data_IF_379400129781
#
_entry.id   IF_379400129781
#
_cell.length_a   1.000
_cell.length_b   1.000
_cell.length_c   1.000
_cell.angle_alpha   90.00
_cell.angle_beta   90.00
_cell.angle_gamma   90.00
#
_symmetry.space_group_name_H-M   'P 1'
#
loop_
_entity.id
_entity.type
_entity.pdbx_description
1 polymer ?
#
# COMPACT_ATOMS: atom_id res chain seq x y z
N UNK A 1 -29.83 2.36 22.97
CA UNK A 1 -28.74 1.45 22.29
C UNK A 1 -28.04 2.81 21.95
N UNK A 2 -26.49 3.14 22.15
CA UNK A 2 -26.17 4.29 21.58
C UNK A 2 -25.30 3.02 20.13
N UNK A 3 -24.47 4.00 19.21
CA UNK A 3 -23.81 3.38 18.28
C UNK A 3 -22.76 2.98 18.10
N UNK A 4 -21.99 2.92 19.21
CA UNK A 4 -21.20 1.72 19.92
C UNK A 4 -21.85 0.77 20.07
N UNK A 5 -23.01 0.31 21.05
CA UNK A 5 -23.05 -0.58 21.31
C UNK A 5 -23.44 -1.46 19.97
N UNK A 6 -24.20 -1.04 19.45
CA UNK A 6 -24.89 -1.77 17.70
C UNK A 6 -23.44 -1.84 16.84
N UNK A 7 -22.55 -1.21 16.62
CA UNK A 7 -21.43 -1.76 16.15
C UNK A 7 -20.64 -3.11 16.93
N UNK A 8 -20.72 -3.07 18.40
CA UNK A 8 -20.17 -4.13 19.13
C UNK A 8 -21.02 -5.39 18.83
N UNK A 9 -22.38 -5.22 18.54
CA UNK A 9 -23.22 -6.54 18.26
C UNK A 9 -23.02 -6.97 16.90
N UNK A 10 -22.29 -6.26 15.96
CA UNK A 10 -22.17 -6.70 14.40
C UNK A 10 -21.08 -7.39 14.71
N UNK A 11 -20.18 -7.43 15.65
CA UNK A 11 -18.81 -8.20 15.69
C UNK A 11 -19.21 -9.71 14.71
N UNK A 12 -18.42 -9.84 13.28
CA UNK A 12 -18.32 -11.68 12.90
C UNK A 12 -18.32 -12.74 13.79
N UNK A 13 -19.43 -13.75 13.50
CA UNK A 13 -18.96 -14.98 14.44
C UNK A 13 -17.50 -15.18 13.42
N UNK A 14 -16.37 -16.09 14.89
CA UNK A 14 -15.12 -16.74 13.93
C UNK A 14 -14.50 -15.62 13.58
N UNK A 15 -14.33 -14.41 13.55
CA UNK A 15 -13.03 -13.79 13.21
C UNK A 15 -12.07 -14.08 14.07
N UNK A 16 -10.88 -14.47 13.61
CA UNK A 16 -9.30 -14.72 13.70
C UNK A 16 -8.63 -13.10 14.25
N UNK A 17 -9.23 -12.59 14.06
CA UNK A 17 -8.29 -11.58 14.47
C UNK A 17 -8.19 -10.83 16.02
N UNK A 18 -6.93 -11.40 16.22
CA UNK A 18 -7.18 -10.94 17.83
C UNK A 18 -7.42 -9.71 18.06
N UNK A 19 -7.15 -8.89 17.24
CA UNK A 19 -7.72 -7.31 16.96
C UNK A 19 -8.96 -6.40 17.32
N UNK A 20 -9.87 -7.92 16.62
CA UNK A 20 -11.38 -7.24 16.83
C UNK A 20 -11.61 -7.34 17.86
N UNK A 21 -11.50 -5.47 19.00
CA UNK A 21 -11.98 -5.89 20.49
C UNK A 21 -12.89 -4.93 20.00
N UNK A 22 -13.96 -4.92 21.40
CA UNK A 22 -15.33 -4.31 21.44
C UNK A 22 -14.59 -3.05 21.55
N UNK A 23 -15.26 -1.32 21.18
CA UNK A 23 -14.80 -0.54 20.89
C UNK A 23 -15.20 -0.15 22.95
N UNK A 24 -14.77 0.54 23.68
CA UNK A 24 -15.27 0.76 24.74
C UNK A 24 -14.59 1.97 25.17
N UNK A 25 -14.53 3.24 24.49
CA UNK A 25 -14.05 4.34 24.29
C UNK A 25 -15.83 5.44 24.97
N UNK A 26 -15.03 6.15 25.70
CA UNK A 26 -16.46 7.24 26.27
C UNK A 26 -17.14 8.19 25.99
N UNK A 27 -15.46 9.01 25.31
CA UNK A 27 -15.57 10.10 24.23
C UNK A 27 -15.32 9.59 22.44
N UNK A 28 -16.58 9.80 21.95
CA UNK A 28 -16.06 9.25 21.06
C UNK A 28 -15.65 11.00 19.79
N UNK A 29 -15.81 12.21 20.80
CA UNK A 29 -16.03 13.23 20.34
C UNK A 29 -14.07 13.52 19.68
N UNK A 30 -13.75 13.88 18.42
CA UNK A 30 -12.91 13.99 18.02
C UNK A 30 -12.05 15.25 18.47
N UNK A 31 -10.98 15.07 19.38
CA UNK A 31 -9.95 16.51 19.36
C UNK A 31 -9.52 17.98 19.06
N UNK A 32 -10.21 18.56 18.83
CA UNK A 32 -10.39 19.70 17.99
C UNK A 32 -10.81 21.02 18.57
N UNK A 33 -10.21 22.01 18.87
CA UNK A 33 -10.61 23.23 19.42
C UNK A 33 -11.14 24.20 18.84
N UNK A 34 -12.05 25.18 19.49
CA UNK A 34 -12.97 25.88 19.17
C UNK A 34 -13.12 26.51 18.16
N UNK A 35 -11.96 27.15 17.81
CA UNK A 35 -11.27 27.67 16.59
C UNK A 35 -10.71 26.87 15.47
N UNK A 36 -10.65 25.61 15.63
CA UNK A 36 -10.58 24.61 14.70
C UNK A 36 -12.01 24.20 14.34
N UNK A 37 -12.52 24.00 15.26
CA UNK A 37 -14.47 24.13 14.74
C UNK A 37 -14.71 25.11 13.85
N UNK A 38 -14.93 25.76 13.96
CA UNK A 38 -14.99 27.31 13.54
C UNK A 38 -14.75 27.11 11.92
N UNK A 39 -12.97 26.91 11.93
CA UNK A 39 -12.28 26.93 10.49
C UNK A 39 -12.77 25.83 9.56
N UNK A 40 -12.94 24.67 10.33
CA UNK A 40 -13.17 23.55 9.60
C UNK A 40 -14.48 23.60 9.30
N UNK A 41 -15.61 23.40 10.08
CA UNK A 41 -17.25 24.13 9.96
C UNK A 41 -17.51 24.85 8.81
N UNK A 42 -16.38 26.24 8.80
CA UNK A 42 -16.18 27.37 7.57
C UNK A 42 -16.24 26.61 6.19
N UNK A 43 -15.39 25.22 6.07
CA UNK A 43 -14.54 24.55 4.78
C UNK A 43 -16.15 23.30 4.52
N UNK A 44 -16.32 22.99 5.46
CA UNK A 44 -17.81 21.94 5.58
C UNK A 44 -19.10 22.59 5.04
N UNK A 45 -19.21 24.05 5.12
CA UNK A 45 -20.21 24.85 4.71
C UNK A 45 -20.59 24.57 2.99
N UNK A 46 -19.06 24.33 2.23
CA UNK A 46 -19.24 24.22 1.33
C UNK A 46 -20.38 23.35 0.33
N UNK A 47 -20.60 22.13 1.11
CA UNK A 47 -21.78 21.24 0.98
C UNK A 47 -23.15 22.15 0.87
N UNK A 48 -23.69 23.10 1.59
CA UNK A 48 -24.80 24.18 1.72
C UNK A 48 -24.46 25.16 0.67
N UNK A 49 -23.15 25.28 -0.25
CA UNK A 49 -23.11 25.83 -1.54
C UNK A 49 -24.33 26.14 -2.05
N UNK A 50 -24.93 26.68 -2.88
CA UNK A 50 -25.53 26.76 -4.14
C UNK A 50 -25.72 26.00 -5.29
N UNK A 51 -24.08 25.55 -5.55
CA UNK A 51 -23.49 24.43 -6.47
C UNK A 51 -24.73 23.32 -6.10
N UNK A 52 -25.02 23.26 -5.17
CA UNK A 52 -25.95 21.89 -4.66
C UNK A 52 -27.37 22.14 -4.58
N UNK A 53 -27.52 22.97 -4.88
CA UNK A 53 -29.10 23.47 -4.70
C UNK A 53 -29.97 22.62 -5.20
N UNK A 54 -30.17 22.16 -6.34
CA UNK A 54 -30.94 20.75 -6.83
C UNK A 54 -30.63 19.61 -5.71
N UNK A 55 -29.70 19.88 -4.31
CA UNK A 55 -29.74 18.24 -4.08
C UNK A 55 -30.22 18.35 -2.63
N UNK A 56 -30.30 19.74 -2.36
CA UNK A 56 -31.01 19.51 -0.63
C UNK A 56 -32.21 20.02 -0.33
N UNK A 57 -33.20 19.90 -1.69
CA UNK A 57 -34.79 19.13 -1.29
C UNK A 57 -35.17 17.80 -1.20
N UNK A 58 -33.76 17.34 -1.85
CA UNK A 58 -33.76 15.68 -2.64
C UNK A 58 -32.81 15.12 -0.71
N UNK A 59 -31.68 15.29 -0.21
CA UNK A 59 -31.16 14.86 0.57
C UNK A 59 -30.94 16.31 1.35
N UNK A 60 -30.59 15.71 3.08
CA UNK A 60 -30.58 16.73 4.12
C UNK A 60 -29.07 16.63 3.88
N UNK A 61 -28.43 17.85 3.84
CA UNK A 61 -26.81 17.85 3.74
C UNK A 61 -26.20 18.24 5.74
N UNK A 62 -27.35 17.99 6.73
CA UNK A 62 -26.63 18.47 7.84
C UNK A 62 -25.96 16.93 8.48
N UNK A 63 -26.06 15.78 7.80
CA UNK A 63 -25.36 14.57 8.79
C UNK A 63 -23.96 14.93 7.50
N UNK A 64 -24.06 15.00 6.40
CA UNK A 64 -22.67 15.40 5.80
C UNK A 64 -21.78 16.23 5.97
N UNK A 65 -22.37 17.42 6.22
CA UNK A 65 -21.99 18.72 7.18
C UNK A 65 -21.12 17.97 8.29
N UNK A 66 -21.95 17.19 9.36
CA UNK A 66 -21.34 16.97 10.66
C UNK A 66 -20.44 16.12 10.32
N UNK A 67 -20.49 15.00 9.68
CA UNK A 67 -19.43 14.01 9.26
C UNK A 67 -18.14 14.90 8.63
N UNK A 68 -18.37 15.68 8.16
CA UNK A 68 -17.53 16.86 7.50
C UNK A 68 -16.55 17.07 8.63
N UNK A 69 -17.56 17.80 9.57
CA UNK A 69 -16.67 18.49 10.99
C UNK A 69 -15.94 17.31 11.70
N UNK A 70 -16.48 16.57 11.81
CA UNK A 70 -15.90 15.15 12.52
C UNK A 70 -14.09 15.21 11.98
N UNK A 71 -14.94 14.23 10.93
CA UNK A 71 -13.35 13.71 10.42
C UNK A 71 -12.39 15.02 10.20
N UNK A 72 -12.33 16.38 9.69
CA UNK A 72 -11.86 17.18 9.55
C UNK A 72 -10.74 17.40 11.00
N UNK A 73 -11.50 17.40 11.97
CA UNK A 73 -11.40 17.03 13.44
C UNK A 73 -10.24 15.91 13.82
N UNK A 74 -10.55 15.02 13.22
CA UNK A 74 -9.95 13.70 13.40
C UNK A 74 -8.42 13.89 12.86
N UNK A 75 -8.84 14.10 11.34
CA UNK A 75 -7.88 14.18 10.71
C UNK A 75 -7.15 15.98 10.60
N UNK A 76 -6.98 16.47 11.30
CA UNK A 76 -6.46 17.61 11.63
C UNK A 76 -6.56 18.46 10.71
N UNK A 77 -7.50 18.41 9.61
CA UNK A 77 -8.19 19.64 9.03
C UNK A 77 -7.69 19.18 7.40
N UNK A 78 -6.90 17.69 7.08
CA UNK A 78 -6.46 17.41 5.88
C UNK A 78 -7.40 17.38 4.73
N UNK A 79 -6.86 18.14 3.80
CA UNK A 79 -7.75 18.60 2.75
C UNK A 79 -8.39 17.38 2.18
N UNK A 80 -8.17 16.16 2.09
CA UNK A 80 -8.39 14.69 1.29
C UNK A 80 -9.37 14.61 1.77
N UNK A 81 -9.77 14.71 3.36
CA UNK A 81 -11.13 14.41 4.00
C UNK A 81 -12.58 15.33 4.12
N UNK A 82 -11.90 16.19 3.54
CA UNK A 82 -12.66 17.08 2.81
C UNK A 82 -13.50 16.77 1.85
N UNK A 83 -12.67 16.51 1.00
CA UNK A 83 -13.04 16.18 -0.57
C UNK A 83 -13.55 14.83 -0.47
N UNK A 84 -13.42 13.83 0.65
CA UNK A 84 -14.14 12.41 0.24
C UNK A 84 -15.39 12.92 1.25
N UNK A 85 -15.94 13.65 1.58
CA UNK A 85 -17.18 13.56 2.17
C UNK A 85 -17.80 14.37 1.33
N UNK A 86 -17.45 15.84 0.43
CA UNK A 86 -17.85 16.16 -0.56
C UNK A 86 -18.02 15.13 -1.78
N UNK A 87 -17.32 14.75 -1.88
CA UNK A 87 -17.50 13.35 -3.26
C UNK A 87 -18.61 12.70 -2.54
N UNK A 88 -18.91 12.15 -1.56
CA UNK A 88 -19.74 11.09 -0.84
C UNK A 88 -21.11 11.75 -1.25
N UNK A 89 -21.14 13.42 -1.01
CA UNK A 89 -22.65 13.74 -1.08
C UNK A 89 -23.22 14.14 -2.37
N UNK A 90 -21.76 14.29 -3.13
CA UNK A 90 -22.07 14.74 -4.68
C UNK A 90 -22.11 13.65 -5.48
N UNK A 91 -21.82 12.35 -5.07
CA UNK A 91 -22.67 11.05 -5.15
C UNK A 91 -23.77 10.51 -4.95
N UNK A 92 -23.78 10.54 -4.21
CA UNK A 92 -25.51 10.68 -3.36
C UNK A 92 -26.34 11.30 -3.74
N UNK A 93 -26.06 12.89 -3.94
CA UNK A 93 -26.31 13.69 -5.18
C UNK A 93 -27.42 12.84 -5.73
N UNK A 94 -26.13 12.41 -7.28
CA UNK A 94 -26.10 12.28 -8.48
C UNK A 94 -27.39 10.62 -8.77
N UNK A 95 -27.12 9.62 -7.32
CA UNK A 95 -27.88 8.47 -7.52
C UNK A 95 -29.45 8.95 -7.45
N UNK A 96 -29.77 10.46 -6.57
CA UNK A 96 -31.13 10.52 -7.09
C UNK A 96 -31.61 11.81 -8.34
N UNK A 97 -30.95 11.08 -8.89
CA UNK A 97 -31.29 11.50 -10.44
C UNK A 97 -30.47 12.69 -10.63
N UNK A 98 -30.06 13.92 -10.15
CA UNK A 98 -29.57 15.38 -10.68
C UNK A 98 -28.27 15.41 -11.47
N UNK A 99 -28.31 15.47 -12.63
CA UNK A 99 -27.30 15.09 -13.74
C UNK A 99 -26.52 16.41 -13.84
N UNK A 100 -25.56 16.53 -14.21
CA UNK A 100 -24.56 17.32 -14.36
C UNK A 100 -24.15 18.44 -13.14
N UNK A 101 -23.86 17.72 -12.18
CA UNK A 101 -23.48 18.08 -10.86
C UNK A 101 -22.00 18.55 -11.18
N UNK A 102 -21.22 19.62 -11.15
CA UNK A 102 -19.89 19.48 -11.24
C UNK A 102 -19.52 20.26 -10.20
N UNK A 103 -18.53 19.81 -9.33
CA UNK A 103 -18.41 20.48 -7.70
C UNK A 103 -16.75 20.03 -7.37
N UNK A 104 -16.15 19.39 -8.12
CA UNK A 104 -14.42 19.76 -8.04
C UNK A 104 -13.66 20.99 -9.27
N UNK A 105 -12.66 21.77 -9.17
CA UNK A 105 -11.88 22.51 -9.86
C UNK A 105 -10.38 22.27 -9.85
N UNK A 106 -9.59 23.63 -10.09
CA UNK A 106 -8.32 23.65 -9.85
C UNK A 106 -7.86 23.80 -8.53
N UNK A 107 -9.03 24.67 -7.84
CA UNK A 107 -8.52 25.00 -6.45
C UNK A 107 -9.53 24.23 -5.80
N UNK A 108 -10.30 23.45 -5.59
CA UNK A 108 -11.82 22.92 -4.72
C UNK A 108 -11.13 21.62 -5.67
N UNK A 109 -10.86 20.49 -4.87
CA UNK A 109 -10.44 19.20 -4.68
C UNK A 109 -10.22 18.24 -6.27
N UNK A 110 -9.08 19.45 -6.46
CA UNK A 110 -8.75 18.57 -7.70
C UNK A 110 -8.36 17.43 -7.79
N UNK A 111 -8.47 17.02 -9.06
CA UNK A 111 -8.80 15.16 -9.18
C UNK A 111 -7.57 14.99 -10.38
N UNK A 112 -6.43 14.98 -9.62
CA UNK A 112 -5.21 14.97 -11.13
C UNK A 112 -5.13 13.37 -11.40
N UNK A 113 -5.53 13.29 -13.05
CA UNK A 113 -4.85 11.84 -13.62
C UNK A 113 -3.90 11.82 -14.22
N UNK A 114 -3.77 10.44 -14.36
CA UNK A 114 -2.14 9.76 -14.61
C UNK A 114 -2.26 10.19 -16.07
N UNK A 115 -0.65 10.01 -16.56
CA UNK A 115 -0.80 10.25 -18.05
C UNK A 115 -1.42 9.95 -18.84
N UNK A 116 -1.32 10.35 -20.29
CA UNK A 116 -1.94 9.97 -20.82
C UNK A 116 -4.43 9.63 -20.83
N UNK A 117 -4.52 10.38 -19.61
CA UNK A 117 -5.67 10.17 -19.20
C UNK A 117 -6.21 11.84 -19.09
N UNK A 118 -7.60 12.24 -18.89
CA UNK A 118 -8.09 13.17 -18.41
C UNK A 118 -9.35 12.83 -17.71
N UNK A 119 -9.68 13.50 -16.29
CA UNK A 119 -11.06 13.85 -15.43
C UNK A 119 -11.83 14.10 -16.29
N UNK A 120 -13.06 13.29 -16.48
CA UNK A 120 -14.19 13.56 -16.43
C UNK A 120 -15.36 13.09 -15.47
N UNK A 121 -16.87 13.90 -15.66
CA UNK A 121 -17.85 13.32 -14.38
C UNK A 121 -18.53 12.26 -14.63
N UNK A 122 -18.06 11.37 -16.07
CA UNK A 122 -18.92 10.55 -16.30
C UNK A 122 -17.62 9.62 -17.67
N UNK A 123 -16.92 8.79 -16.53
CA UNK A 123 -15.91 7.64 -16.89
C UNK A 123 -16.89 6.69 -17.12
N UNK A 124 -16.71 5.79 -17.73
CA UNK A 124 -17.47 4.61 -17.95
C UNK A 124 -16.75 3.32 -16.84
N UNK A 125 -17.96 2.69 -16.44
CA UNK A 125 -17.21 1.33 -15.22
C UNK A 125 -16.60 1.09 -15.82
N UNK A 126 -16.78 -0.27 -17.16
CA UNK A 126 -15.88 -0.39 -18.27
C UNK A 126 -15.33 -0.05 -18.86
N UNK A 127 -14.01 0.73 -18.76
CA UNK A 127 -12.90 1.06 -19.45
C UNK A 127 -12.11 0.10 -20.38
N UNK A 128 -11.41 0.15 -21.27
CA UNK A 128 -10.94 -1.06 -22.09
C UNK A 128 -9.46 -0.95 -21.25
N UNK A 129 -9.35 -2.46 -20.75
CA UNK A 129 -8.11 -2.51 -20.51
C UNK A 129 -6.75 -3.67 -21.07
N UNK A 130 -5.48 -2.85 -21.00
CA UNK A 130 -4.87 -4.10 -21.81
C UNK A 130 -5.21 -5.49 -21.33
N UNK A 131 -5.96 -5.88 -20.08
CA UNK A 131 -6.47 -7.77 -20.46
C UNK A 131 -7.81 -7.73 -21.16
N UNK A 132 -8.39 -6.71 -21.14
CA UNK A 132 -9.70 -6.59 -22.39
C UNK A 132 -9.84 -5.27 -22.79
N UNK A 133 -9.89 -5.57 -23.86
CA UNK A 133 -10.03 -4.67 -24.82
C UNK A 133 -11.43 -4.26 -25.27
N UNK A 134 -12.33 -5.25 -24.98
CA UNK A 134 -13.23 -5.01 -25.07
C UNK A 134 -14.53 -4.71 -24.08
N UNK A 135 -13.73 -4.84 -23.14
CA UNK A 135 -14.60 -4.75 -21.83
C UNK A 135 -16.13 -3.38 -22.16
N UNK A 136 -15.77 -2.25 -22.88
CA UNK A 136 -16.55 -1.52 -22.88
C UNK A 136 -17.65 -1.82 -24.03
N UNK A 137 -18.01 -2.75 -24.86
CA UNK A 137 -18.64 -3.45 -25.77
C UNK A 137 -19.72 -4.25 -25.06
N UNK A 138 -18.79 -4.81 -23.98
CA UNK A 138 -19.90 -5.94 -23.01
C UNK A 138 -20.06 -5.17 -21.56
N UNK A 139 -20.59 -4.30 -21.60
CA UNK A 139 -19.92 -3.56 -20.26
C UNK A 139 -21.96 -3.79 -20.35
N UNK A 140 -22.40 -4.05 -18.72
CA UNK A 140 -23.57 -4.58 -18.58
C UNK A 140 -25.04 -3.18 -18.39
N UNK A 141 -24.17 -2.45 -17.93
CA UNK A 141 -24.77 -0.76 -17.35
C UNK A 141 -23.93 0.39 -18.20
N UNK A 142 -24.02 0.12 -19.91
CA UNK A 142 -23.00 1.62 -20.31
C UNK A 142 -23.53 2.78 -20.23
N UNK A 143 -25.00 3.14 -19.61
CA UNK A 143 -25.38 4.18 -19.26
C UNK A 143 -25.00 4.94 -18.06
N UNK A 144 -24.72 3.86 -17.20
CA UNK A 144 -24.21 4.22 -15.81
C UNK A 144 -22.82 4.77 -15.96
N UNK A 145 -22.41 5.76 -15.27
CA UNK A 145 -20.93 6.54 -15.25
C UNK A 145 -20.65 7.00 -14.08
N UNK A 146 -19.72 6.80 -13.53
CA UNK A 146 -18.25 6.92 -12.11
C UNK A 146 -17.75 8.42 -12.43
N UNK A 147 -17.73 9.19 -11.74
CA UNK A 147 -16.80 10.35 -11.95
C UNK A 147 -14.98 9.42 -11.83
N UNK A 148 -14.04 10.17 -12.59
CA UNK A 148 -13.05 9.70 -12.54
C UNK A 148 -12.16 10.01 -13.69
N UNK A 149 -10.79 9.49 -13.60
CA UNK A 149 -10.18 9.22 -14.70
C UNK A 149 -10.55 8.82 -15.68
N UNK A 150 -10.91 8.70 -17.21
CA UNK A 150 -10.59 8.32 -18.72
C UNK A 150 -9.40 8.16 -19.07
N UNK A 151 -8.90 6.91 -19.81
CA UNK A 151 -7.78 6.95 -20.67
C UNK A 151 -8.14 7.82 -22.41
N UNK A 152 -7.31 8.44 -22.51
CA UNK A 152 -7.26 9.05 -24.03
C UNK A 152 -7.34 8.06 -25.52
N UNK A 153 -8.02 8.82 -26.28
CA UNK A 153 -7.86 8.00 -27.20
C UNK A 153 -6.77 7.63 -27.68
N UNK A 154 -6.33 5.64 -27.90
CA UNK A 154 -5.30 4.98 -28.44
C UNK A 154 -4.85 4.58 -27.19
N UNK A 155 -5.35 5.07 -25.75
CA UNK A 155 -4.79 4.72 -24.77
C UNK A 155 -5.86 3.70 -23.94
N UNK A 156 -5.38 3.00 -23.28
CA UNK A 156 -5.97 1.60 -22.53
C UNK A 156 -5.12 1.90 -21.09
N UNK A 157 -6.42 1.01 -20.17
CA UNK A 157 -5.81 1.10 -18.65
C UNK A 157 -4.91 -0.09 -18.51
N UNK A 158 -4.20 -0.12 -17.82
CA UNK A 158 -3.08 -1.08 -17.62
C UNK A 158 -2.94 -0.71 -16.04
N UNK A 159 -3.28 -1.25 -15.31
CA UNK A 159 -3.40 -1.44 -13.27
C UNK A 159 -4.03 0.37 -13.29
N UNK A 160 -2.96 0.67 -12.51
CA UNK A 160 -4.04 2.65 -12.08
C UNK A 160 -3.59 3.07 -13.70
N UNK A 161 -2.33 2.81 -14.44
CA UNK A 161 -2.09 4.34 -15.76
C UNK A 161 -2.53 3.80 -16.85
N UNK A 162 -2.71 4.53 -18.20
CA UNK A 162 -2.89 4.59 -19.12
C UNK A 162 -1.88 4.49 -19.96
N UNK A 163 -1.66 3.28 -20.55
CA UNK A 163 -0.83 2.90 -21.71
C UNK A 163 -1.13 2.83 -23.19
N UNK A 164 -0.06 2.93 -24.29
CA UNK A 164 -0.86 3.17 -25.98
C UNK A 164 -0.64 1.25 -25.69
N UNK A 165 -2.00 1.24 -26.93
CA UNK A 165 -2.28 -0.19 -26.94
C UNK A 165 -1.23 -1.24 -27.31
N UNK A 166 -0.38 -0.66 -27.61
CA UNK A 166 0.77 -1.36 -28.46
C UNK A 166 1.93 -1.83 -27.73
N UNK A 167 1.57 -1.22 -26.47
CA UNK A 167 2.88 -1.24 -25.09
C UNK A 167 1.80 -1.95 -23.69
N UNK A 168 1.28 -2.33 -24.59
CA UNK A 168 0.22 -3.68 -23.41
C UNK A 168 1.33 -4.74 -22.83
N UNK A 169 1.02 -5.35 -21.70
CA UNK A 169 1.65 -6.22 -21.54
C UNK A 169 1.00 -7.72 -22.24
N UNK A 170 1.13 -8.87 -21.31
CA UNK A 170 0.87 -10.12 -21.85
C UNK A 170 0.01 -10.73 -20.79
N UNK A 171 -0.63 -11.79 -21.48
CA UNK A 171 -1.78 -12.56 -20.97
C UNK A 171 -0.46 -14.16 -20.75
N UNK A 172 -0.63 -14.64 -19.72
CA UNK A 172 0.22 -16.03 -19.32
C UNK A 172 -1.35 -16.87 -20.07
N UNK A 173 -0.78 -18.32 -20.07
CA UNK A 173 -1.61 -19.30 -19.94
C UNK A 173 -2.89 -20.04 -19.33
N UNK A 174 -3.29 -18.85 -18.59
CA UNK A 174 -4.45 -18.96 -17.83
C UNK A 174 -5.13 -17.52 -17.69
N UNK A 175 -5.04 -17.10 -18.73
CA UNK A 175 -5.58 -15.34 -18.71
C UNK A 175 -5.18 -14.58 -17.79
N UNK A 176 -3.88 -14.34 -17.26
CA UNK A 176 -3.69 -14.03 -16.10
C UNK A 176 -2.98 -12.48 -17.19
N UNK A 177 -3.01 -11.44 -16.89
CA UNK A 177 -2.44 -10.05 -17.39
C UNK A 177 -0.97 -9.85 -16.22
N UNK A 178 -0.23 -9.43 -17.18
CA UNK A 178 1.07 -9.58 -16.58
C UNK A 178 1.60 -7.92 -17.50
N UNK A 179 1.86 -6.85 -16.85
CA UNK A 179 2.55 -5.42 -17.38
C UNK A 179 3.96 -5.57 -17.77
N UNK A 180 4.02 -4.87 -19.09
CA UNK A 180 5.12 -5.10 -19.83
C UNK A 180 6.35 -5.34 -18.54
N UNK A 181 7.67 -5.65 -18.69
CA UNK A 181 8.91 -6.06 -18.13
C UNK A 181 8.55 -6.70 -16.80
N UNK A 182 7.37 -7.13 -16.65
CA UNK A 182 6.91 -8.43 -15.17
C UNK A 182 7.83 -9.35 -15.27
N UNK A 183 8.06 -10.02 -14.58
CA UNK A 183 8.62 -11.58 -14.11
C UNK A 183 7.96 -12.36 -13.44
N UNK A 184 7.96 -13.72 -13.72
CA UNK A 184 7.35 -14.51 -13.23
C UNK A 184 7.64 -16.02 -13.23
N UNK A 185 7.19 -16.71 -12.20
CA UNK A 185 7.43 -17.99 -12.25
C UNK A 185 6.54 -18.78 -12.89
N UNK A 186 6.76 -20.47 -13.42
CA UNK A 186 5.43 -21.09 -13.96
C UNK A 186 4.83 -21.79 -12.84
N UNK A 187 3.89 -22.59 -12.96
CA UNK A 187 3.30 -23.20 -11.91
C UNK A 187 4.15 -24.31 -10.92
N UNK A 188 5.43 -24.76 -11.74
CA UNK A 188 6.46 -25.94 -10.91
C UNK A 188 7.49 -25.46 -10.68
N UNK A 189 7.53 -23.63 -10.73
CA UNK A 189 9.00 -23.03 -11.16
C UNK A 189 9.90 -23.71 -11.77
N UNK A 190 9.58 -24.13 -13.00
CA UNK A 190 10.64 -24.45 -14.09
C UNK A 190 11.37 -23.62 -14.99
N UNK A 191 10.52 -22.73 -14.90
CA UNK A 191 10.93 -21.66 -15.96
C UNK A 191 10.25 -20.29 -15.36
N UNK A 192 11.09 -19.32 -16.06
CA UNK A 192 11.26 -17.64 -15.60
C UNK A 192 10.65 -17.24 -16.73
N UNK A 193 9.73 -16.49 -17.24
CA UNK A 193 8.84 -15.79 -18.15
C UNK A 193 8.93 -13.83 -17.61
N UNK A 194 9.39 -13.38 -18.96
CA UNK A 194 9.12 -12.11 -18.77
C UNK A 194 8.12 -11.71 -19.92
N UNK A 195 7.32 -10.71 -19.25
CA UNK A 195 6.48 -9.64 -20.26
C UNK A 195 7.49 -9.02 -21.34
N UNK A 196 7.51 -8.95 -22.20
CA UNK A 196 7.68 -7.94 -23.44
C UNK A 196 6.80 -7.15 -23.79
N UNK A 197 7.01 -5.69 -24.06
CA UNK A 197 6.18 -4.83 -24.18
C UNK A 197 5.20 -5.21 -25.82
N UNK A 198 5.99 -6.19 -26.50
CA UNK A 198 5.56 -6.27 -27.60
C UNK A 198 4.11 -7.45 -27.68
N UNK A 199 3.51 -8.00 -26.27
CA UNK A 199 2.67 -8.83 -25.42
C UNK A 199 3.20 -10.30 -25.98
N UNK A 200 4.73 -10.52 -26.27
CA UNK A 200 5.36 -11.99 -26.06
C UNK A 200 5.52 -11.77 -24.68
N UNK A 201 5.64 -13.28 -24.21
CA UNK A 201 6.32 -13.65 -22.48
C UNK A 201 7.27 -14.98 -22.80
N UNK A 202 8.74 -14.69 -23.52
CA UNK A 202 9.59 -16.09 -23.55
C UNK A 202 9.58 -16.22 -21.81
N UNK A 203 10.02 -17.39 -22.18
CA UNK A 203 10.36 -18.50 -20.76
C UNK A 203 11.55 -18.82 -20.72
N UNK A 204 12.58 -18.83 -19.60
CA UNK A 204 13.83 -19.45 -19.56
C UNK A 204 13.96 -20.86 -18.86
N UNK A 205 14.51 -21.61 -18.85
CA UNK A 205 14.88 -22.75 -17.82
C UNK A 205 15.03 -21.96 -16.56
N UNK A 206 14.54 -22.69 -15.50
CA UNK A 206 14.83 -22.04 -14.22
C UNK A 206 14.92 -22.76 -13.29
N UNK A 207 15.28 -22.63 -11.89
CA UNK A 207 15.68 -23.87 -11.00
C UNK A 207 15.79 -22.43 -9.50
N UNK A 208 15.15 -22.78 -8.53
CA UNK A 208 14.81 -22.35 -7.20
C UNK A 208 16.68 -22.57 -6.72
N UNK A 209 17.10 -21.62 -6.26
CA UNK A 209 18.27 -21.78 -5.27
C UNK A 209 18.47 -22.52 -4.17
N UNK A 210 19.30 -23.46 -4.41
CA UNK A 210 19.72 -24.45 -3.16
C UNK A 210 19.73 -24.11 -2.17
N UNK A 211 19.31 -24.75 -0.88
CA UNK A 211 18.49 -24.16 0.38
C UNK A 211 17.11 -23.47 0.34
N UNK A 212 16.22 -23.75 -1.24
CA UNK A 212 14.59 -22.66 -1.30
C UNK A 212 13.91 -23.68 -2.47
N UNK A 213 12.92 -23.85 -1.52
CA UNK A 213 11.93 -24.66 -2.32
C UNK A 213 10.61 -23.52 -3.09
N UNK A 214 10.10 -24.18 -4.25
CA UNK A 214 8.96 -23.39 -5.04
C UNK A 214 7.77 -23.72 -4.74
N UNK A 215 7.64 -22.03 -3.45
CA UNK A 215 5.57 -22.38 -2.96
C UNK A 215 4.76 -21.55 -3.34
N UNK A 216 3.57 -21.51 -3.05
CA UNK A 216 2.63 -20.57 -3.45
C UNK A 216 2.29 -19.48 -2.61
N UNK A 217 2.52 -18.45 -2.59
CA UNK A 217 2.25 -17.49 -1.95
C UNK A 217 0.53 -17.68 -1.72
N UNK A 218 -0.15 -17.17 -0.44
CA UNK A 218 -1.55 -16.98 -0.09
C UNK A 218 -2.24 -15.83 -1.26
N UNK A 219 -1.70 -15.21 -1.97
CA UNK A 219 -1.90 -14.57 -2.96
C UNK A 219 -1.93 -15.39 -4.64
N UNK A 220 -1.71 -16.29 -4.77
CA UNK A 220 -1.45 -17.20 -5.66
C UNK A 220 -0.05 -17.03 -6.94
N UNK A 221 0.99 -16.40 -5.81
CA UNK A 221 1.98 -16.07 -6.83
C UNK A 221 3.02 -17.00 -6.49
N UNK A 222 4.25 -18.30 -7.23
CA UNK A 222 4.76 -18.56 -7.43
C UNK A 222 6.28 -18.28 -6.69
N UNK A 223 6.84 -18.26 -5.45
CA UNK A 223 8.23 -17.58 -5.25
C UNK A 223 9.45 -18.82 -4.39
N UNK A 224 10.44 -19.05 -4.84
CA UNK A 224 11.69 -19.50 -4.08
C UNK A 224 11.71 -18.98 -2.51
N UNK A 225 11.47 -20.14 -1.47
CA UNK A 225 11.03 -19.71 -0.15
C UNK A 225 12.62 -20.44 0.63
N UNK A 226 13.10 -19.83 1.54
CA UNK A 226 14.02 -21.42 2.21
C UNK A 226 13.74 -21.76 3.09
N UNK A 227 14.50 -23.22 3.11
CA UNK A 227 13.74 -24.54 3.83
C UNK A 227 13.73 -24.29 4.68
N UNK A 228 14.71 -23.46 5.33
CA UNK A 228 15.24 -23.58 6.27
C UNK A 228 15.96 -22.32 6.81
N UNK A 229 15.72 -21.58 8.15
CA UNK A 229 16.37 -20.21 8.62
C UNK A 229 17.75 -20.32 9.94
N UNK A 230 18.16 -20.25 9.79
CA UNK A 230 19.46 -20.06 10.69
C UNK A 230 19.87 -18.95 11.47
N UNK A 231 19.92 -19.20 12.62
CA UNK A 231 20.24 -17.89 13.05
C UNK A 231 21.68 -17.20 14.14
N UNK A 232 22.34 -16.31 13.62
CA UNK A 232 22.87 -15.63 14.41
C UNK A 232 22.96 -14.79 15.26
N UNK A 233 23.49 -14.96 16.62
CA UNK A 233 22.67 -13.60 18.05
C UNK A 233 23.78 -13.09 18.89
N UNK A 234 23.66 -12.29 18.39
CA UNK A 234 24.44 -11.31 19.77
C UNK A 234 24.10 -10.53 20.53
N UNK A 235 24.00 -10.97 22.26
CA UNK A 235 23.62 -10.86 23.09
C UNK A 235 24.03 -10.41 24.37
N UNK A 236 23.67 -9.11 25.45
CA UNK A 236 24.32 -9.18 26.61
C UNK A 236 26.18 -8.34 26.34
N UNK A 237 27.12 -8.57 27.18
CA UNK A 237 28.49 -8.18 27.21
C UNK A 237 29.33 -9.12 26.06
N UNK A 238 29.68 -9.05 25.12
CA UNK A 238 29.13 -9.80 23.95
C UNK A 238 29.13 -10.82 23.85
N UNK A 239 27.39 -11.76 23.87
CA UNK A 239 27.96 -13.63 23.95
C UNK A 239 27.50 -13.38 22.36
N UNK A 240 28.34 -14.24 21.75
CA UNK A 240 27.88 -14.28 20.31
C UNK A 240 27.51 -15.94 19.97
N UNK A 241 26.24 -16.14 19.15
CA UNK A 241 25.95 -17.86 18.62
C UNK A 241 26.56 -17.32 17.66
N UNK A 242 26.81 -18.38 16.66
CA UNK A 242 27.10 -18.58 15.26
C UNK A 242 25.74 -19.49 14.73
N UNK A 243 25.65 -19.39 13.67
CA UNK A 243 24.80 -20.18 12.79
C UNK A 243 24.84 -21.38 13.01
N UNK A 244 25.89 -21.93 12.85
CA UNK A 244 26.01 -23.48 13.39
C UNK A 244 25.68 -23.54 15.23
N UNK A 245 25.45 -22.98 15.76
CA UNK A 245 25.22 -22.79 17.29
C UNK A 245 26.55 -23.00 17.93
N UNK A 246 27.43 -23.17 17.78
CA UNK A 246 29.26 -22.20 18.73
C UNK A 246 28.75 -21.02 19.37
N UNK A 247 28.93 -21.49 20.54
CA UNK A 247 29.27 -20.05 21.26
C UNK A 247 30.33 -19.66 21.77
N UNK A 248 30.27 -18.24 21.74
CA UNK A 248 32.31 -17.59 22.33
C UNK A 248 31.89 -16.59 22.70
N UNK A 249 32.73 -15.69 23.32
CA UNK A 249 32.83 -14.62 23.94
C UNK A 249 33.70 -13.60 23.30
N UNK A 250 33.27 -12.38 23.07
CA UNK A 250 34.74 -11.40 22.34
C UNK A 250 34.60 -9.93 23.09
N UNK A 251 35.29 -9.61 23.64
CA UNK A 251 35.40 -8.02 24.16
C UNK A 251 36.43 -7.25 23.25
N UNK A 252 35.84 -7.27 21.93
CA UNK A 252 35.77 -6.33 21.43
C UNK A 252 35.97 -4.66 21.53
N UNK A 253 36.60 -3.96 20.86
CA UNK A 253 36.49 -2.50 21.02
C UNK A 253 36.16 -1.29 19.56
N UNK A 254 35.90 -2.07 18.76
CA UNK A 254 35.91 -1.91 17.15
C UNK A 254 34.11 -2.23 16.34
N UNK A 255 34.56 -1.89 15.23
CA UNK A 255 32.94 -2.50 14.65
C UNK A 255 33.90 -3.79 13.80
N UNK A 256 33.00 -4.69 13.90
CA UNK A 256 33.36 -6.12 13.03
C UNK A 256 32.77 -6.48 12.14
N UNK A 257 32.08 -7.18 11.53
CA UNK A 257 31.68 -8.15 10.57
C UNK A 257 30.96 -8.89 11.22
N UNK A 258 29.86 -9.53 11.25
CA UNK A 258 29.11 -9.96 12.11
C UNK A 258 28.59 -11.13 10.84
N UNK A 259 28.17 -10.77 9.47
CA UNK A 259 27.92 -11.90 8.24
C UNK A 259 28.16 -10.92 7.20
N UNK A 260 28.88 -11.59 6.49
CA UNK A 260 28.67 -11.30 4.93
C UNK A 260 28.66 -12.50 3.66
N UNK A 261 27.89 -11.85 2.95
CA UNK A 261 27.64 -12.56 1.81
C UNK A 261 29.14 -13.01 1.42
N UNK A 262 29.17 -14.67 0.73
CA UNK A 262 30.32 -14.87 -0.32
C UNK A 262 30.69 -14.13 -1.20
N UNK A 263 31.53 -13.63 -2.36
CA UNK A 263 32.05 -13.01 -3.01
C UNK A 263 31.63 -13.03 -4.74
N UNK A 264 30.97 -14.77 -4.67
CA UNK A 264 29.84 -15.23 -5.69
C UNK A 264 28.54 -15.74 -5.01
N UNK A 265 27.39 -15.22 -5.64
CA UNK A 265 26.17 -15.62 -4.82
C UNK A 265 25.69 -16.39 -6.02
N UNK A 266 25.22 -17.08 -5.39
CA UNK A 266 23.89 -18.76 -6.66
C UNK A 266 23.04 -17.46 -7.17
N UNK A 267 22.93 -17.58 -8.14
CA UNK A 267 21.77 -16.68 -8.87
C UNK A 267 22.08 -15.28 -8.56
N UNK A 268 20.72 -14.41 -9.15
CA UNK A 268 20.62 -12.55 -8.38
C UNK A 268 20.67 -12.23 -6.98
N UNK A 269 21.25 -13.55 -6.52
CA UNK A 269 20.67 -12.17 -4.59
C UNK A 269 21.53 -11.22 -4.70
N UNK A 270 20.72 -10.48 -4.24
CA UNK A 270 21.21 -9.24 -3.25
C UNK A 270 22.91 -9.95 -2.30
N UNK A 271 23.90 -8.93 -2.98
CA UNK A 271 25.01 -8.71 -1.40
C UNK A 271 24.04 -8.68 0.10
N UNK A 272 24.87 -8.67 1.02
CA UNK A 272 24.19 -8.67 2.56
C UNK A 272 25.74 -8.49 3.24
N UNK A 273 25.53 -7.40 3.71
CA UNK A 273 26.67 -6.77 4.64
C UNK A 273 26.43 -6.61 6.05
N UNK A 274 26.23 -7.42 7.14
CA UNK A 274 26.13 -7.09 8.28
C UNK A 274 27.23 -6.60 9.37
N UNK A 275 27.53 -5.64 9.81
CA UNK A 275 28.37 -5.40 11.02
C UNK A 275 27.53 -4.67 12.44
N UNK A 276 28.67 -5.11 13.46
CA UNK A 276 28.62 -4.62 14.88
C UNK A 276 29.76 -3.61 15.27
N UNK A 277 29.27 -2.33 15.79
CA UNK A 277 30.52 -1.77 16.59
C UNK A 277 29.94 -1.61 17.88
N UNK A 278 31.05 -2.78 18.46
CA UNK A 278 31.16 -2.88 19.76
C UNK A 278 31.87 -1.50 20.79
N UNK A 279 30.96 -0.80 22.12
CA UNK A 279 31.83 -0.35 22.81
C UNK A 279 32.37 -0.71 24.20
N UNK A 280 33.20 -0.65 24.62
CA UNK A 280 33.68 -0.43 25.62
C UNK A 280 32.73 -0.18 27.43
N UNK A 281 32.13 -0.66 28.40
CA UNK A 281 32.03 -0.03 29.11
C UNK A 281 32.48 0.85 30.20
N UNK A 282 32.22 2.18 29.83
CA UNK A 282 33.13 3.26 30.76
C UNK A 282 33.84 2.97 31.80
N UNK A 283 32.54 2.17 32.85
CA UNK A 283 32.74 2.15 34.08
C UNK A 283 33.92 0.38 34.87
N UNK A 284 33.54 -0.42 33.64
CA UNK A 284 34.69 -1.55 33.38
C UNK A 284 35.13 -1.57 32.38
N UNK A 285 35.72 -1.05 32.12
CA UNK A 285 36.95 -0.94 30.60
C UNK A 285 37.52 -2.67 29.99
N UNK A 286 36.96 -3.67 30.67
CA UNK A 286 37.30 -5.21 30.28
C UNK A 286 35.83 -5.71 29.91
N UNK A 287 34.86 -5.01 29.91
CA UNK A 287 33.58 -5.60 29.36
C UNK A 287 33.25 -4.45 28.20
N UNK A 288 32.68 -5.26 27.29
CA UNK A 288 31.96 -4.10 26.07
C UNK A 288 30.49 -4.98 25.72
N UNK A 289 29.90 -3.77 24.83
CA UNK A 289 28.31 -4.44 24.27
C UNK A 289 28.14 -4.06 23.18
N UNK A 290 27.55 -4.23 22.01
CA UNK A 290 27.08 -3.90 20.92
C UNK A 290 26.18 -2.64 20.98
N UNK A 291 26.45 -1.88 20.23
CA UNK A 291 26.14 -0.30 20.49
C UNK A 291 24.98 0.00 19.37
N UNK A 292 25.90 -0.38 18.11
CA UNK A 292 25.59 -0.40 16.99
C UNK A 292 25.26 -1.26 15.76
N UNK A 293 24.42 -1.49 14.75
CA UNK A 293 24.24 -2.20 14.13
C UNK A 293 23.99 -1.54 12.57
N UNK A 294 24.94 -1.42 11.67
CA UNK A 294 25.17 -1.54 10.19
C UNK A 294 24.92 -2.83 9.72
N UNK A 295 23.75 -2.41 8.55
CA UNK A 295 23.09 -3.57 7.46
C UNK A 295 23.12 -2.98 6.05
N UNK A 296 24.12 -3.29 5.07
CA UNK A 296 24.23 -2.97 3.71
C UNK A 296 23.50 -3.99 2.94
N UNK A 297 22.29 -3.61 1.93
CA UNK A 297 21.50 -4.65 1.25
C UNK A 297 20.74 -4.03 0.23
N UNK A 298 20.57 -4.52 -1.22
CA UNK A 298 19.98 -3.62 -1.86
C UNK A 298 20.51 -2.54 -2.33
N UNK A 299 22.32 -2.29 -2.16
CA UNK A 299 23.04 -0.43 -2.38
C UNK A 299 22.02 0.50 -1.62
N UNK A 300 21.40 -0.15 -0.17
CA UNK A 300 21.22 1.19 1.12
C UNK A 300 21.67 0.68 2.03
N UNK A 301 22.38 1.59 3.07
CA UNK A 301 23.02 1.25 3.99
C UNK A 301 22.11 1.72 5.27
N UNK A 302 21.13 0.91 6.39
CA UNK A 302 20.70 1.38 7.34
C UNK A 302 21.37 1.07 8.63
N UNK A 303 21.32 2.19 9.63
CA UNK A 303 22.14 2.23 10.79
C UNK A 303 20.94 2.13 12.03
N UNK A 304 21.11 1.43 12.39
CA UNK A 304 20.32 0.55 13.86
C UNK A 304 21.31 0.70 15.08
N UNK A 305 20.21 1.96 15.75
CA UNK A 305 20.66 2.96 17.02
C UNK A 305 19.81 2.33 18.21
N UNK A 306 20.33 2.07 19.33
CA UNK A 306 20.22 2.54 20.84
C UNK A 306 18.91 3.45 20.72
N UNK A 307 17.55 2.94 21.20
CA UNK A 307 16.47 3.73 21.84
C UNK A 307 15.82 4.46 20.16
N UNK A 308 16.03 4.34 18.59
CA UNK A 308 15.85 4.85 17.65
C UNK A 308 14.56 3.25 16.67
N UNK A 309 13.60 3.84 16.32
CA UNK A 309 12.94 2.81 15.56
C UNK A 309 12.86 3.44 14.04
N UNK A 310 12.69 2.21 12.93
CA UNK A 310 12.53 2.80 11.52
C UNK A 310 10.86 2.93 11.92
N UNK A 311 10.50 4.29 11.59
CA UNK A 311 9.31 4.27 11.31
C UNK A 311 8.86 3.91 9.51
#
# INVERSE_FOLDING_TARGET
>A
ANATDFGNSWRAPGDPDPGCQPDDREDLDPRCSPQEKERFGALCREILSPKYQACHGLLDPQPFVQSCLFDMCEYQGMASTLCDIVQAYAEACKSQGVAGLSWRNSTFCPLPCPLHSHYTECASPCPATCADLYAPASCPSPATCVEGCACERGYVLSDETCVAMGECGCLDDRQGYHSAGDTWLTGDCSERCTCLANGSAPCQPFQCPAGSQCTLSSAGVRSCKPTEFHQCTVSGDPHYRTFDRYVYHFQGRATYALTTTLATLPGALPPLSVSGRNRRWVARHRVSFLREVYVSVYGYQVTLMEGRKLA
#
